data_IF_835459150679
#
_entry.id   IF_835459150679
#
_cell.length_a   1.000
_cell.length_b   1.000
_cell.length_c   1.000
_cell.angle_alpha   90.00
_cell.angle_beta   90.00
_cell.angle_gamma   90.00
#
_symmetry.space_group_name_H-M   'P 1'
#
loop_
_entity.id
_entity.type
_entity.pdbx_description
1 polymer ?
#
# COMPACT_ATOMS: atom_id res chain seq x y z
N UNK A 1 8.01 4.58 8.42
CA UNK A 1 9.17 4.88 7.12
C UNK A 1 9.78 3.24 6.72
N UNK A 2 10.41 2.94 7.89
CA UNK A 2 11.59 2.10 7.64
C UNK A 2 10.31 0.21 7.16
N UNK A 3 9.63 -0.02 7.98
CA UNK A 3 8.72 -1.19 7.27
C UNK A 3 8.56 -0.77 6.01
N UNK A 4 7.77 0.03 5.18
CA UNK A 4 7.61 0.51 4.23
C UNK A 4 8.74 0.36 3.30
N UNK A 5 10.11 0.55 3.13
CA UNK A 5 11.10 0.34 2.13
C UNK A 5 11.54 -1.24 2.35
N UNK A 6 11.39 -1.49 3.70
CA UNK A 6 11.57 -3.02 3.29
C UNK A 6 10.87 -4.24 2.90
N UNK A 7 9.62 -3.67 2.78
CA UNK A 7 8.38 -4.20 2.21
C UNK A 7 8.16 -4.36 1.16
N UNK A 8 8.43 -3.56 0.09
CA UNK A 8 8.39 -2.90 -1.25
C UNK A 8 9.77 -3.43 -1.62
N UNK A 9 11.37 -3.45 -1.24
CA UNK A 9 12.36 -4.20 -1.47
C UNK A 9 12.18 -5.61 -1.58
N UNK A 10 12.50 -6.02 -0.44
CA UNK A 10 12.33 -7.29 -0.17
C UNK A 10 11.05 -8.59 -0.50
N UNK A 11 10.13 -8.01 0.18
CA UNK A 11 8.70 -8.55 0.25
C UNK A 11 7.96 -8.48 -1.10
N UNK A 12 8.47 -8.72 -2.00
CA UNK A 12 8.44 -9.12 -3.64
C UNK A 12 8.88 -10.53 -4.09
N UNK A 13 9.82 -10.99 -3.03
CA UNK A 13 10.45 -11.95 -3.18
C UNK A 13 10.17 -13.54 -2.73
N UNK A 14 9.21 -14.27 -3.28
CA UNK A 14 8.75 -15.26 -2.56
C UNK A 14 10.12 -16.50 -2.48
N UNK A 15 10.76 -16.38 -3.55
CA UNK A 15 11.94 -17.95 -3.50
C UNK A 15 13.42 -17.33 -2.34
N UNK A 16 13.58 -16.44 -2.13
CA UNK A 16 14.74 -15.70 -1.19
C UNK A 16 14.17 -16.58 0.34
N UNK A 17 15.52 -17.03 0.56
CA UNK A 17 15.90 -16.95 1.79
C UNK A 17 16.68 -16.10 2.84
N UNK A 18 16.18 -16.08 3.74
CA UNK A 18 17.05 -15.05 4.87
C UNK A 18 17.56 -15.67 5.85
N UNK A 19 18.63 -15.24 6.55
CA UNK A 19 19.34 -15.59 7.81
C UNK A 19 18.59 -14.72 8.81
N UNK A 20 18.12 -14.84 9.83
CA UNK A 20 17.29 -13.92 10.91
C UNK A 20 17.14 -14.52 11.98
N UNK A 21 17.78 -13.90 12.99
CA UNK A 21 17.73 -14.81 14.41
C UNK A 21 18.06 -16.33 14.15
N UNK A 22 18.93 -16.05 13.41
CA UNK A 22 19.89 -17.29 13.19
C UNK A 22 19.28 -18.92 12.65
N UNK A 23 17.85 -18.32 12.22
CA UNK A 23 17.04 -18.94 11.55
C UNK A 23 16.91 -18.91 10.14
N UNK A 24 17.44 -19.88 9.17
CA UNK A 24 17.17 -19.23 7.69
C UNK A 24 15.66 -19.70 7.70
N UNK A 25 14.53 -18.35 6.67
CA UNK A 25 13.45 -18.51 7.07
C UNK A 25 13.00 -17.71 5.56
N UNK A 26 11.86 -18.33 5.06
CA UNK A 26 11.61 -17.52 3.31
C UNK A 26 11.27 -16.42 3.29
N UNK A 27 12.05 -15.18 2.91
CA UNK A 27 11.62 -13.52 2.83
C UNK A 27 9.82 -13.49 3.52
N UNK A 28 9.49 -13.72 2.72
CA UNK A 28 7.77 -13.65 2.79
C UNK A 28 7.13 -14.08 4.04
N UNK A 29 7.68 -15.32 4.40
CA UNK A 29 7.20 -15.44 6.01
C UNK A 29 7.76 -14.41 6.72
N UNK A 30 9.28 -14.25 6.80
CA UNK A 30 9.08 -13.26 7.84
C UNK A 30 8.62 -11.92 7.51
N UNK A 31 8.61 -11.45 6.40
CA UNK A 31 8.17 -10.18 5.73
C UNK A 31 5.98 -10.20 6.47
N UNK A 32 5.50 -11.52 6.44
CA UNK A 32 4.19 -12.03 7.03
C UNK A 32 3.68 -11.47 8.65
N UNK A 33 5.11 -12.59 9.21
CA UNK A 33 4.79 -12.65 10.78
C UNK A 33 5.48 -11.30 11.22
N UNK A 34 6.98 -10.51 10.94
CA UNK A 34 7.61 -10.02 11.40
C UNK A 34 6.30 -8.12 11.27
N UNK A 35 6.55 -7.88 10.09
CA UNK A 35 5.57 -6.87 9.63
C UNK A 35 4.12 -6.63 9.61
N UNK A 36 3.70 -7.99 9.36
CA UNK A 36 1.85 -8.40 9.18
C UNK A 36 1.57 -8.14 7.69
N UNK A 37 2.76 -8.27 6.91
CA UNK A 37 2.22 -7.44 5.46
C UNK A 37 1.66 -9.40 4.84
N UNK A 38 0.67 -9.09 4.47
CA UNK A 38 -0.29 -10.15 3.28
C UNK A 38 -0.09 -9.38 2.08
N UNK A 39 0.46 -10.56 1.36
CA UNK A 39 1.03 -10.37 -0.09
C UNK A 39 -0.43 -10.51 -0.73
N UNK A 40 -1.25 -11.15 -0.36
CA UNK A 40 -2.76 -11.35 -1.15
C UNK A 40 -3.99 -10.52 -0.68
N UNK A 41 -3.36 -9.08 -0.51
CA UNK A 41 -4.11 -7.81 0.13
C UNK A 41 -3.65 -7.21 -0.83
N UNK A 42 -2.28 -6.98 -1.54
CA UNK A 42 -1.97 -5.95 -2.92
C UNK A 42 -3.02 -5.69 -4.15
N UNK A 43 -3.56 -7.08 -4.57
CA UNK A 43 -5.09 -6.50 -5.51
C UNK A 43 -5.65 -5.65 -4.81
N UNK A 44 -5.80 -5.59 -3.57
CA UNK A 44 -7.04 -5.03 -2.47
C UNK A 44 -6.53 -3.03 -2.73
N UNK A 45 -5.29 -3.77 -2.10
CA UNK A 45 -4.74 -2.29 -1.85
C UNK A 45 -4.45 -1.39 -3.51
N UNK A 46 -3.94 -2.21 -4.41
CA UNK A 46 -4.21 -1.07 -5.82
C UNK A 46 -5.02 -0.46 -5.82
N UNK A 47 -6.65 -1.74 -5.57
CA UNK A 47 -8.18 -1.04 -5.87
C UNK A 47 -8.56 0.42 -4.64
N UNK A 48 -8.02 0.17 -3.80
CA UNK A 48 -8.18 1.47 -2.42
C UNK A 48 -7.51 2.60 -3.22
N UNK A 49 -5.98 2.15 -3.09
CA UNK A 49 -5.34 3.42 -3.92
C UNK A 49 -5.30 4.24 -5.46
N UNK A 50 -6.32 3.57 -6.62
CA UNK A 50 -6.75 4.02 -7.28
C UNK A 50 -8.38 4.51 -7.02
N UNK A 51 -8.73 4.31 -6.37
CA UNK A 51 -9.76 4.89 -6.13
C UNK A 51 -9.82 6.14 -4.95
N UNK A 52 -8.88 6.33 -4.25
CA UNK A 52 -8.22 7.35 -3.75
C UNK A 52 -8.28 8.94 -4.27
N UNK A 53 -7.83 9.10 -5.74
CA UNK A 53 -7.72 9.88 -6.37
C UNK A 53 -9.28 10.27 -7.06
N UNK A 54 -9.81 9.02 -7.62
CA UNK A 54 -11.26 9.13 -8.16
C UNK A 54 -12.28 9.65 -7.50
N UNK A 55 -11.94 9.43 -6.01
CA UNK A 55 -13.16 9.86 -5.02
C UNK A 55 -13.04 11.26 -5.12
N UNK A 56 -11.36 11.43 -4.70
CA UNK A 56 -10.77 13.33 -4.63
C UNK A 56 -11.25 13.95 -5.71
N UNK A 57 -11.10 13.56 -7.21
CA UNK A 57 -11.64 14.29 -8.20
C UNK A 57 -12.96 14.22 -8.25
N UNK A 58 -13.84 13.51 -7.93
CA UNK A 58 -15.86 13.64 -7.76
C UNK A 58 -15.92 14.81 -7.03
N UNK A 59 -15.35 14.59 -5.69
CA UNK A 59 -15.46 15.71 -4.50
C UNK A 59 -15.01 17.20 -5.07
N UNK A 60 -13.91 16.94 -5.45
CA UNK A 60 -13.21 18.34 -6.14
C UNK A 60 -13.77 19.04 -6.90
N UNK A 61 -14.62 18.22 -8.25
CA UNK A 61 -15.55 18.50 -9.15
C UNK A 61 -16.93 18.80 -8.64
N UNK A 62 -17.33 18.17 -7.82
CA UNK A 62 -18.58 18.72 -7.17
C UNK A 62 -18.19 19.61 -6.30
N UNK A 63 -17.59 20.18 -5.66
CA UNK A 63 -17.17 21.22 -4.90
C UNK A 63 -17.44 22.37 -5.57
N UNK A 64 -16.30 22.68 -6.59
CA UNK A 64 -16.31 23.57 -7.55
C UNK A 64 -17.59 24.40 -8.08
N UNK A 65 -18.09 22.96 -8.87
CA UNK A 65 -19.90 23.49 -9.17
C UNK A 65 -21.00 23.70 -8.24
N UNK A 66 -21.18 23.29 -7.07
CA UNK A 66 -21.62 23.39 -5.91
C UNK A 66 -21.08 24.87 -5.04
N UNK A 67 -20.14 25.36 -4.62
CA UNK A 67 -19.45 26.55 -4.33
C UNK A 67 -19.17 27.47 -5.10
N UNK A 68 -20.38 28.10 -5.88
CA UNK A 68 -20.40 29.18 -6.60
C UNK A 68 -19.66 30.22 -6.15
N UNK A 69 -18.31 30.14 -6.11
CA UNK A 69 -16.98 31.03 -5.73
C UNK A 69 -17.36 32.26 -6.60
N UNK A 70 -18.43 32.22 -7.65
CA UNK A 70 -18.60 33.67 -8.85
C UNK A 70 -19.95 34.23 -8.09
N UNK A 71 -20.41 33.65 -7.04
CA UNK A 71 -21.59 35.05 -6.56
C UNK A 71 -21.32 35.77 -5.29
N UNK A 72 -19.91 36.33 -5.34
CA UNK A 72 -19.49 37.48 -4.53
C UNK A 72 -18.32 38.29 -5.20
#
# INVERSE_FOLDING_TARGET
TLNLLFTTQFGFEDNSNILVFGETKPIAAFVRDYFGFHRELLPLSAIILAAYPVLFAILYGYSISRFNFQKR
#
